data_IF_128264405482
#
_entry.id   IF_128264405482
#
_cell.length_a   1.000
_cell.length_b   1.000
_cell.length_c   1.000
_cell.angle_alpha   90.00
_cell.angle_beta   90.00
_cell.angle_gamma   90.00
#
_symmetry.space_group_name_H-M   'P 1'
#
loop_
_entity.id
_entity.type
_entity.pdbx_description
1 polymer ?
#
# COMPACT_ATOMS: atom_id res chain seq x y z
N UNK A 1 -19.62 -10.79 5.27
CA UNK A 1 -19.48 -9.39 5.46
C UNK A 1 -19.16 -8.77 4.11
N UNK A 2 -19.32 -8.22 3.42
CA UNK A 2 -19.17 -7.70 1.85
C UNK A 2 -18.36 -6.13 2.51
N UNK A 3 -18.02 -6.23 1.40
CA UNK A 3 -17.01 -4.85 1.29
C UNK A 3 -17.66 -3.44 0.59
N UNK A 4 -17.80 -2.62 1.01
CA UNK A 4 -18.94 -1.43 0.93
C UNK A 4 -18.34 -1.05 -0.34
N UNK A 5 -17.08 -0.96 -0.42
CA UNK A 5 -16.60 -0.11 -1.46
C UNK A 5 -15.14 -0.71 -2.38
N UNK A 6 -15.18 -0.57 -3.27
CA UNK A 6 -13.99 -1.59 -4.54
C UNK A 6 -12.63 -1.12 -4.19
N UNK A 7 -12.41 -0.17 -3.53
CA UNK A 7 -10.72 0.63 -3.35
C UNK A 7 -10.45 0.87 -1.88
N UNK A 8 -9.70 0.41 -1.37
CA UNK A 8 -9.54 1.13 0.36
C UNK A 8 -7.96 1.01 -0.19
N UNK A 9 -7.34 2.72 0.46
CA UNK A 9 -6.34 2.71 0.72
C UNK A 9 -6.14 3.13 2.13
N UNK A 10 -5.28 2.71 2.73
CA UNK A 10 -4.72 2.62 3.92
C UNK A 10 -3.30 3.68 4.45
N UNK A 11 -2.92 4.11 4.74
CA UNK A 11 -1.82 5.28 4.94
C UNK A 11 -1.14 4.72 6.62
N UNK A 12 -0.27 5.07 6.62
CA UNK A 12 0.70 4.81 7.76
C UNK A 12 1.86 5.37 7.82
N UNK A 13 2.77 6.26 8.45
CA UNK A 13 4.02 6.03 8.70
C UNK A 13 5.05 4.51 8.30
N UNK A 14 4.68 3.58 8.84
CA UNK A 14 5.04 2.48 8.84
C UNK A 14 4.98 0.90 7.68
N UNK A 15 4.40 2.26 6.73
CA UNK A 15 3.88 1.57 5.71
C UNK A 15 5.70 0.93 4.78
N UNK A 16 5.93 -0.25 4.59
CA UNK A 16 7.81 -0.32 4.20
C UNK A 16 8.32 0.19 4.97
N UNK A 17 8.11 0.59 6.33
CA UNK A 17 9.32 0.87 7.21
C UNK A 17 9.18 0.78 8.39
N UNK A 18 9.82 -0.39 8.90
CA UNK A 18 9.74 -1.28 10.35
C UNK A 18 10.50 0.22 11.31
N UNK A 19 9.42 0.82 11.84
CA UNK A 19 9.57 1.48 13.12
C UNK A 19 9.00 1.03 14.74
N UNK A 20 8.14 0.09 14.56
CA UNK A 20 7.05 0.18 15.80
C UNK A 20 6.19 -1.23 15.62
N UNK A 21 5.66 -1.39 16.20
CA UNK A 21 4.47 -2.52 16.07
C UNK A 21 3.32 -1.79 14.99
N UNK A 22 3.48 -1.00 14.57
CA UNK A 22 2.49 -0.83 13.55
C UNK A 22 2.62 -1.52 11.99
N UNK A 23 3.92 -1.53 11.98
CA UNK A 23 4.77 -2.06 10.95
C UNK A 23 4.42 -3.70 10.49
N UNK A 24 4.13 -4.60 12.03
CA UNK A 24 3.86 -5.71 12.18
C UNK A 24 2.31 -6.00 11.99
N UNK A 25 1.36 -4.90 12.32
CA UNK A 25 0.11 -5.09 11.98
C UNK A 25 -0.73 -4.76 10.80
N UNK A 26 0.22 -3.84 9.96
CA UNK A 26 -0.30 -3.88 8.67
C UNK A 26 0.62 -4.90 7.67
N UNK A 27 2.16 -5.81 8.40
CA UNK A 27 2.34 -6.56 7.29
C UNK A 27 0.96 -8.12 7.65
N UNK A 28 0.61 -8.07 9.05
CA UNK A 28 0.06 -8.96 9.68
C UNK A 28 -1.29 -9.51 8.67
N UNK A 29 -1.88 -7.66 8.66
CA UNK A 29 -3.47 -8.22 8.22
C UNK A 29 -3.70 -8.03 6.45
N UNK A 30 -2.30 -7.45 5.89
CA UNK A 30 -2.50 -7.03 4.41
C UNK A 30 -3.00 -8.40 3.55
N UNK A 31 -2.66 -9.40 3.82
CA UNK A 31 -3.22 -11.05 3.18
C UNK A 31 -4.89 -10.79 3.32
N UNK A 32 -4.95 -10.84 4.33
CA UNK A 32 -6.54 -10.93 4.61
C UNK A 32 -7.16 -9.40 3.92
N UNK A 33 -6.52 -8.03 3.93
CA UNK A 33 -7.16 -6.83 3.48
C UNK A 33 -7.31 -7.71 1.65
N UNK A 34 -6.21 -8.02 1.14
CA UNK A 34 -6.33 -7.94 -0.46
C UNK A 34 -7.18 -9.55 -1.25
N UNK A 35 -7.41 -10.45 0.01
CA UNK A 35 -8.89 -11.25 -0.28
C UNK A 35 -10.47 -10.46 0.09
N UNK A 36 -10.32 -9.62 0.92
CA UNK A 36 -11.63 -9.27 1.08
C UNK A 36 -11.73 -7.98 0.39
N UNK A 37 -10.86 -7.24 -0.03
CA UNK A 37 -10.93 -6.13 -1.22
C UNK A 37 -10.49 -6.55 -2.80
N UNK A 38 -11.32 -5.95 -3.72
CA UNK A 38 -10.82 -5.99 -4.90
C UNK A 38 -9.40 -4.97 -5.07
N UNK A 39 -9.63 -3.98 -4.83
CA UNK A 39 -8.37 -3.30 -4.89
C UNK A 39 -7.70 -2.45 -3.36
N UNK A 40 -6.54 -3.01 -2.57
CA UNK A 40 -6.08 -2.17 -1.25
C UNK A 40 -4.93 -1.94 -1.83
N UNK A 41 -4.40 -0.69 -1.32
CA UNK A 41 -3.59 0.12 -1.89
C UNK A 41 -2.93 0.41 -0.31
N UNK A 42 -1.61 0.57 -0.14
CA UNK A 42 -0.53 0.46 1.09
C UNK A 42 -0.05 1.91 0.75
N UNK A 43 0.04 3.22 1.29
CA UNK A 43 0.60 4.22 1.10
C UNK A 43 1.58 4.96 2.31
N UNK A 44 2.92 5.42 2.11
CA UNK A 44 3.49 5.54 2.99
C UNK A 44 4.59 6.41 2.76
N UNK A 45 5.61 6.97 3.87
CA UNK A 45 6.47 7.34 3.32
C UNK A 45 7.88 7.04 2.73
N UNK A 46 8.63 7.48 1.58
CA UNK A 46 9.67 6.56 0.66
C UNK A 46 10.85 6.95 1.16
N UNK A 47 11.44 5.85 1.69
CA UNK A 47 12.39 5.52 1.83
C UNK A 47 13.48 4.66 1.52
N UNK A 48 14.65 5.73 0.50
CA UNK A 48 15.23 4.82 -0.47
C UNK A 48 15.98 3.74 0.29
N UNK A 49 16.76 3.69 1.07
CA UNK A 49 16.73 2.58 1.71
C UNK A 49 16.39 1.09 1.93
N UNK A 50 15.14 1.31 2.63
CA UNK A 50 13.79 -0.01 3.04
C UNK A 50 13.20 -0.22 1.67
N UNK A 51 12.68 1.14 0.82
CA UNK A 51 12.13 1.03 -0.45
C UNK A 51 12.88 -0.44 -1.65
N UNK A 52 14.51 -0.07 -1.41
CA UNK A 52 15.47 -0.88 -1.79
C UNK A 52 15.03 -2.61 -1.93
N UNK A 53 14.67 -2.87 -0.34
CA UNK A 53 14.80 -4.23 0.16
C UNK A 53 13.33 -4.52 -0.01
N UNK A 54 12.36 -3.97 0.66
CA UNK A 54 10.38 -4.25 0.68
C UNK A 54 9.18 -3.87 -0.38
N UNK A 55 10.72 -3.37 -1.64
CA UNK A 55 9.30 -2.96 -2.44
C UNK A 55 9.66 -3.53 -4.00
N UNK A 56 8.89 -3.94 -4.52
CA UNK A 56 9.15 -3.89 -6.42
C UNK A 56 8.39 -2.61 -7.15
N UNK A 57 9.76 -2.67 -7.36
CA UNK A 57 8.93 -1.68 -9.11
C UNK A 57 7.96 -1.87 -9.77
N UNK A 58 6.86 -1.45 -10.03
CA UNK A 58 5.78 -1.80 -10.82
C UNK A 58 5.45 -0.78 -11.69
N UNK A 59 4.73 -0.70 -12.46
CA UNK A 59 3.71 0.30 -13.46
C UNK A 59 2.41 0.74 -12.65
N UNK A 60 2.26 1.83 -12.73
CA UNK A 60 0.88 1.96 -12.00
C UNK A 60 -0.47 1.36 -12.70
N UNK A 61 -1.26 0.91 -11.93
CA UNK A 61 -2.63 0.35 -12.44
C UNK A 61 -3.17 1.21 -12.92
N UNK A 62 -3.84 1.26 -14.53
CA UNK A 62 -4.15 1.81 -15.47
C UNK A 62 -5.26 2.53 -14.71
N UNK A 63 -5.69 2.41 -14.13
CA UNK A 63 -7.33 3.15 -13.97
C UNK A 63 -6.44 4.32 -12.65
N UNK A 64 -5.67 4.22 -11.91
CA UNK A 64 -4.87 5.27 -11.30
C UNK A 64 -3.71 5.81 -12.00
N UNK A 65 -3.67 5.82 -13.19
CA UNK A 65 -1.91 6.33 -14.09
C UNK A 65 -1.77 7.21 -14.42
N UNK A 66 -3.37 8.53 -14.48
CA UNK A 66 -3.69 9.68 -14.72
C UNK A 66 -2.87 10.52 -13.01
N UNK A 67 -3.57 9.86 -11.92
CA UNK A 67 -3.25 10.42 -10.70
C UNK A 67 -1.38 10.63 -10.42
N UNK A 68 -0.79 9.31 -10.81
CA UNK A 68 1.10 9.57 -10.73
C UNK A 68 1.61 10.59 -11.78
N UNK A 69 0.77 10.30 -13.39
CA UNK A 69 1.12 11.54 -13.80
C UNK A 69 1.00 12.98 -14.01
N UNK A 70 -0.12 13.35 -13.39
CA UNK A 70 0.02 14.51 -12.54
C UNK A 70 0.55 15.13 -11.51
N UNK A 71 1.39 14.24 -10.96
CA UNK A 71 2.35 14.43 -9.57
C UNK A 71 3.88 14.39 -9.98
N UNK A 72 4.13 14.98 -11.32
CA UNK A 72 5.40 15.23 -12.21
C UNK A 72 5.41 16.43 -12.05
#
# INVERSE_FOLDING_TARGET
>A
MEPTADYLFEVSWEVCNKVGGIYTVVRGKAPMMKEFYKDYFLIGPYFEKQARLELSEKDPPKELAKAFVEME
#
